data_IF_183503957507
#
_entry.id   IF_183503957507
#
_cell.length_a   1.000
_cell.length_b   1.000
_cell.length_c   1.000
_cell.angle_alpha   90.00
_cell.angle_beta   90.00
_cell.angle_gamma   90.00
#
_symmetry.space_group_name_H-M   'P 1'
#
loop_
_entity.id
_entity.type
_entity.pdbx_description
1 polymer ?
#
# COMPACT_ATOMS: atom_id res chain seq x y z
N UNK A 1 -10.41 15.83 10.48
CA UNK A 1 -9.86 15.35 8.61
C UNK A 1 -9.69 13.62 9.32
N UNK A 2 -9.83 12.54 8.34
CA UNK A 2 -9.61 11.21 8.93
C UNK A 2 -8.28 11.02 8.13
N UNK A 3 -6.90 10.27 8.33
CA UNK A 3 -6.04 10.03 8.18
C UNK A 3 -6.07 8.42 7.79
N UNK A 4 -6.52 7.67 6.51
CA UNK A 4 -6.36 6.45 6.51
C UNK A 4 -5.19 5.40 7.27
N UNK A 5 -3.72 6.10 7.32
CA UNK A 5 -2.67 5.62 7.91
C UNK A 5 -2.43 6.24 8.64
N UNK A 6 -2.90 6.80 10.08
CA UNK A 6 -2.95 7.45 11.16
C UNK A 6 -2.17 6.34 11.86
N UNK A 7 -2.87 4.89 12.41
CA UNK A 7 -2.18 4.16 13.16
C UNK A 7 -0.60 4.05 12.54
N UNK A 8 -0.28 3.61 11.18
CA UNK A 8 0.89 2.89 10.80
C UNK A 8 1.91 4.66 10.88
N UNK A 9 1.45 5.51 10.89
CA UNK A 9 2.16 6.64 11.16
C UNK A 9 2.45 6.83 12.31
N UNK A 10 1.89 6.69 13.09
CA UNK A 10 2.48 6.67 14.51
C UNK A 10 2.83 5.58 15.16
N UNK A 11 2.74 4.29 14.45
CA UNK A 11 3.84 3.66 14.80
C UNK A 11 5.66 3.47 14.22
N UNK A 12 5.49 4.59 13.13
CA UNK A 12 6.85 4.46 12.74
C UNK A 12 7.34 5.91 13.34
N UNK A 13 6.46 6.84 13.54
CA UNK A 13 7.24 7.73 14.25
C UNK A 13 7.40 7.99 15.78
N UNK A 14 7.01 6.97 16.23
CA UNK A 14 6.79 6.69 17.57
C UNK A 14 6.80 4.76 17.84
N UNK A 15 8.00 4.12 17.70
CA UNK A 15 8.24 2.97 18.24
C UNK A 15 8.34 2.76 19.13
N UNK A 16 7.60 1.56 19.49
CA UNK A 16 7.03 0.98 20.80
C UNK A 16 6.69 2.26 22.22
N UNK A 17 5.59 3.23 21.41
CA UNK A 17 5.17 3.79 22.62
C UNK A 17 3.25 3.14 22.25
N UNK A 18 2.98 3.21 23.66
CA UNK A 18 1.48 3.09 23.36
C UNK A 18 0.99 4.24 23.12
N UNK A 19 -0.14 4.28 23.07
CA UNK A 19 -1.39 4.47 22.11
C UNK A 19 -2.68 4.68 21.93
N UNK A 20 -3.91 4.90 22.23
CA UNK A 20 -5.69 4.26 21.82
C UNK A 20 -5.35 5.37 20.80
N UNK A 21 -6.41 5.33 19.79
CA UNK A 21 -7.62 5.69 18.54
C UNK A 21 -9.22 5.66 19.06
N UNK A 22 -9.90 6.56 19.71
CA UNK A 22 -10.79 6.60 20.36
C UNK A 22 -11.91 7.22 19.34
N UNK A 23 -12.21 5.92 18.47
CA UNK A 23 -13.39 6.38 16.95
C UNK A 23 -12.62 6.73 15.87
N UNK A 24 -12.78 7.61 15.05
CA UNK A 24 -12.07 7.71 13.29
C UNK A 24 -10.77 8.27 13.74
N UNK A 25 -10.00 7.79 12.63
CA UNK A 25 -8.57 7.99 12.70
C UNK A 25 -8.32 9.37 12.29
N UNK A 26 -8.67 10.22 13.10
CA UNK A 26 -8.14 11.72 13.53
C UNK A 26 -7.92 11.66 14.47
N UNK A 27 -6.43 12.98 13.86
CA UNK A 27 -5.41 13.13 15.42
C UNK A 27 -6.41 13.62 16.85
N UNK A 28 -6.91 14.14 16.73
CA UNK A 28 -7.74 14.91 18.16
C UNK A 28 -8.29 13.21 18.76
N UNK A 29 -8.43 11.94 18.30
CA UNK A 29 -9.00 10.53 18.72
C UNK A 29 -7.79 10.32 19.21
N UNK A 30 -6.41 10.68 19.17
CA UNK A 30 -5.15 10.05 19.75
C UNK A 30 -4.86 10.30 21.50
N UNK A 31 -4.87 9.41 22.13
CA UNK A 31 -4.98 9.46 23.51
C UNK A 31 -3.20 8.75 23.55
N UNK A 32 -1.94 9.10 24.18
CA UNK A 32 -1.38 8.43 24.34
C UNK A 32 -1.14 8.08 26.13
N UNK A 33 -0.13 7.14 26.47
CA UNK A 33 -0.26 6.57 27.34
C UNK A 33 0.32 7.35 28.67
N UNK A 34 -0.35 7.33 29.43
CA UNK A 34 0.19 8.64 30.91
C UNK A 34 1.86 8.07 30.84
N UNK A 35 1.91 6.74 30.80
CA UNK A 35 3.77 6.49 30.68
C UNK A 35 4.68 7.21 29.16
N UNK A 36 4.09 7.75 28.52
CA UNK A 36 4.53 8.14 27.52
C UNK A 36 5.00 9.69 27.70
N UNK A 37 6.58 9.96 27.89
CA UNK A 37 7.21 11.07 27.89
C UNK A 37 6.76 12.34 26.42
N UNK A 38 5.95 13.76 27.15
CA UNK A 38 5.49 14.28 26.04
C UNK A 38 6.74 14.90 25.03
N UNK A 39 7.84 14.62 25.76
CA UNK A 39 8.86 14.80 24.87
C UNK A 39 9.07 13.64 23.60
N UNK A 40 8.21 12.40 23.60
CA UNK A 40 8.72 11.27 22.66
C UNK A 40 7.75 11.18 21.66
N UNK A 41 6.60 12.39 21.93
CA UNK A 41 5.05 12.70 21.35
C UNK A 41 5.51 13.11 19.87
N UNK A 42 5.27 12.28 18.64
CA UNK A 42 5.89 13.05 17.53
C UNK A 42 4.85 14.70 17.99
N UNK A 43 5.16 15.60 16.80
CA UNK A 43 3.91 16.71 16.50
C UNK A 43 2.89 16.20 15.52
N UNK A 44 1.97 16.76 15.72
CA UNK A 44 0.96 17.21 14.74
C UNK A 44 1.55 16.86 12.98
N UNK A 45 2.27 18.08 12.74
CA UNK A 45 2.97 18.41 11.64
C UNK A 45 3.55 17.14 10.74
N UNK A 46 4.42 16.65 11.67
CA UNK A 46 4.69 15.40 11.39
C UNK A 46 4.05 14.53 11.14
N UNK A 47 3.49 14.22 12.24
CA UNK A 47 2.52 12.69 11.58
C UNK A 47 1.21 12.49 10.27
N UNK A 48 1.33 13.97 10.30
CA UNK A 48 -0.05 14.39 9.05
C UNK A 48 0.96 13.86 7.50
N UNK A 49 2.04 14.48 7.70
CA UNK A 49 3.11 14.74 6.69
C UNK A 49 3.48 13.23 6.39
N UNK A 50 3.90 12.61 7.16
CA UNK A 50 4.08 11.20 7.41
C UNK A 50 2.26 10.25 7.08
N UNK A 51 1.40 10.67 7.18
CA UNK A 51 -0.03 9.98 6.32
C UNK A 51 0.05 10.43 5.18
N UNK A 52 0.71 11.62 4.76
CA UNK A 52 0.38 11.69 3.30
C UNK A 52 1.34 10.96 2.26
N UNK A 53 2.40 11.04 3.19
CA UNK A 53 3.81 10.09 2.49
C UNK A 53 3.07 8.77 2.23
N UNK A 54 2.49 8.02 3.48
CA UNK A 54 1.93 7.05 3.12
C UNK A 54 0.77 6.24 2.26
N UNK A 55 -0.16 7.75 2.16
CA UNK A 55 -1.38 7.78 0.98
C UNK A 55 -0.73 8.10 -0.11
N UNK A 56 0.50 8.86 -0.22
CA UNK A 56 1.20 8.53 -1.81
C UNK A 56 1.73 7.77 -2.38
N UNK A 57 2.15 7.20 -1.54
CA UNK A 57 3.23 5.62 -1.78
C UNK A 57 1.94 4.33 -1.82
N UNK A 58 0.69 4.86 -0.93
CA UNK A 58 -0.52 3.72 -1.43
C UNK A 58 -1.11 3.93 -2.63
N UNK A 59 -1.45 4.71 -3.10
CA UNK A 59 -1.88 5.37 -4.41
C UNK A 59 -0.98 5.30 -5.40
N UNK A 60 0.20 5.30 -5.59
CA UNK A 60 0.99 5.34 -6.66
C UNK A 60 0.80 3.33 -6.48
N UNK A 61 0.82 2.80 -5.64
CA UNK A 61 0.84 1.33 -6.15
C UNK A 61 -0.39 0.76 -6.24
N UNK A 62 -1.79 1.43 -6.47
CA UNK A 62 -2.74 1.25 -6.85
C UNK A 62 -2.91 -0.20 -8.04
N UNK A 63 -2.28 0.19 -9.12
CA UNK A 63 -2.51 -0.18 -10.17
C UNK A 63 -1.77 -2.21 -9.84
N UNK A 64 -0.88 -2.14 -9.06
CA UNK A 64 -0.84 -3.65 -8.49
C UNK A 64 -1.50 -4.00 -7.29
N UNK A 65 -2.42 -3.91 -6.78
CA UNK A 65 -4.13 -4.23 -6.47
C UNK A 65 -5.01 -4.67 -7.47
N UNK A 66 -5.12 -3.58 -8.34
CA UNK A 66 -5.50 -3.41 -10.19
C UNK A 66 -5.42 -4.70 -10.89
N UNK A 67 -4.34 -5.25 -11.11
CA UNK A 67 -3.44 -5.97 -11.33
C UNK A 67 -3.52 -7.76 -11.00
N UNK A 68 -3.46 -7.34 -9.94
CA UNK A 68 -3.63 -8.83 -9.01
C UNK A 68 -4.99 -9.59 -9.59
N UNK A 69 -6.12 -9.29 -9.72
CA UNK A 69 -7.46 -10.55 -9.59
C UNK A 69 -7.32 -10.58 -11.40
N UNK A 70 -7.01 -9.80 -11.72
CA UNK A 70 -6.74 -9.29 -13.01
C UNK A 70 -5.56 -10.69 -14.44
N UNK A 71 -4.38 -10.83 -13.51
CA UNK A 71 -3.73 -11.92 -13.97
C UNK A 71 -4.27 -13.33 -13.88
N UNK A 72 -3.71 -14.17 -15.08
CA UNK A 72 -3.99 -15.83 -15.51
C UNK A 72 -3.49 -16.00 -13.95
N UNK A 73 -4.02 -17.57 -13.60
CA UNK A 73 -3.08 -18.28 -12.22
C UNK A 73 -2.08 -18.82 -12.35
N UNK A 74 -1.41 -18.79 -11.58
CA UNK A 74 0.06 -19.02 -11.85
C UNK A 74 0.45 -20.44 -12.84
N UNK A 75 -0.83 -21.29 -12.19
CA UNK A 75 -0.90 -22.99 -13.36
C UNK A 75 -1.02 -22.37 -15.01
N UNK A 76 -1.49 -21.54 -15.20
CA UNK A 76 -2.02 -21.12 -16.20
C UNK A 76 -0.70 -20.49 -16.81
N UNK A 77 -0.21 -19.29 -16.29
CA UNK A 77 0.16 -18.45 -16.43
C UNK A 77 1.75 -19.18 -17.05
N UNK A 78 2.20 -20.67 -16.17
CA UNK A 78 3.10 -21.27 -16.16
C UNK A 78 2.86 -22.30 -17.59
N UNK A 79 1.59 -22.95 -17.28
CA UNK A 79 1.38 -23.68 -18.82
C UNK A 79 1.18 -23.07 -20.03
N UNK A 80 0.67 -21.83 -20.10
CA UNK A 80 1.30 -20.94 -21.50
C UNK A 80 2.48 -20.51 -21.81
N UNK A 81 3.57 -20.66 -21.01
CA UNK A 81 4.68 -20.31 -21.10
C UNK A 81 5.38 -21.36 -21.71
N UNK A 82 5.44 -22.28 -21.39
CA UNK A 82 5.89 -23.86 -21.66
C UNK A 82 4.68 -24.23 -23.32
N UNK A 83 3.67 -23.86 -23.41
CA UNK A 83 3.20 -23.73 -24.91
C UNK A 83 3.61 -22.96 -25.87
N UNK A 84 3.73 -21.67 -25.45
CA UNK A 84 4.84 -20.51 -25.91
C UNK A 84 5.45 -21.23 -26.57
N UNK A 85 6.83 -21.63 -25.94
CA UNK A 85 8.15 -22.67 -26.05
C UNK A 85 7.34 -23.64 -26.97
N UNK A 86 6.70 -24.65 -27.28
CA UNK A 86 6.70 -25.22 -28.24
C UNK A 86 6.52 -25.36 -28.89
N UNK A 87 5.15 -24.19 -29.52
CA UNK A 87 4.88 -23.75 -30.34
C UNK A 87 4.83 -22.79 -31.31
N UNK A 88 5.93 -21.62 -30.29
CA UNK A 88 6.07 -20.74 -31.39
C UNK A 88 5.49 -19.14 -31.32
N UNK A 89 4.40 -19.04 -29.93
CA UNK A 89 3.32 -18.48 -29.80
C UNK A 89 4.28 -17.57 -28.84
N UNK A 90 2.98 -16.37 -28.30
CA UNK A 90 3.15 -15.38 -27.09
C UNK A 90 2.25 -15.21 -26.42
N UNK A 91 1.62 -15.90 -26.34
CA UNK A 91 0.60 -15.64 -25.57
C UNK A 91 0.18 -15.35 -24.09
N UNK A 92 0.96 -15.91 -23.25
CA UNK A 92 1.47 -15.39 -21.87
C UNK A 92 1.96 -13.90 -22.03
N UNK A 93 3.01 -13.65 -22.87
CA UNK A 93 3.41 -12.48 -23.06
C UNK A 93 1.84 -11.20 -23.64
N UNK A 94 0.85 -11.78 -24.45
CA UNK A 94 -0.24 -11.02 -24.76
C UNK A 94 -1.19 -11.00 -23.44
N UNK A 95 -1.43 -11.93 -22.82
CA UNK A 95 -1.80 -12.19 -21.55
C UNK A 95 -1.70 -10.88 -20.66
N UNK A 96 -0.30 -11.02 -19.89
CA UNK A 96 0.25 -10.29 -18.86
C UNK A 96 0.17 -8.56 -20.05
N UNK A 97 0.58 -8.30 -20.78
CA UNK A 97 1.02 -7.38 -21.56
C UNK A 97 -0.63 -6.33 -21.52
N UNK A 98 -2.24 -7.36 -21.79
CA UNK A 98 -3.15 -6.70 -21.69
C UNK A 98 -3.29 -6.41 -20.37
N UNK A 99 -3.39 -6.66 -19.38
CA UNK A 99 -3.42 -6.76 -17.46
C UNK A 99 -2.54 -5.38 -17.68
N UNK A 100 -1.21 -5.29 -18.13
CA UNK A 100 -0.71 -4.22 -17.62
C UNK A 100 -0.83 -2.82 -18.01
N UNK A 101 -1.62 -2.91 -19.69
CA UNK A 101 -2.30 -2.06 -20.23
C UNK A 101 -3.61 -1.26 -19.58
N UNK A 102 -4.04 -2.02 -19.28
CA UNK A 102 -5.44 -2.09 -19.24
C UNK A 102 -5.19 -1.27 -17.39
N UNK A 103 -3.79 -1.65 -16.69
CA UNK A 103 -3.78 -0.83 -15.56
C UNK A 103 -1.98 -0.32 -15.66
N UNK A 104 -1.78 0.95 -16.27
CA UNK A 104 -0.61 1.15 -15.98
C UNK A 104 0.11 1.17 -14.84
N UNK A 105 1.27 1.62 -14.64
CA UNK A 105 1.99 1.52 -13.53
C UNK A 105 2.36 3.46 -14.09
N UNK A 106 2.20 4.28 -12.86
CA UNK A 106 2.42 4.82 -12.96
C UNK A 106 4.07 5.48 -13.38
N UNK A 107 4.03 6.92 -13.98
CA UNK A 107 5.37 6.87 -14.63
C UNK A 107 6.20 7.83 -12.79
N UNK A 108 7.57 7.05 -13.14
CA UNK A 108 8.26 7.62 -11.84
C UNK A 108 8.71 9.53 -11.77
#
# INVERSE_FOLDING_TARGET
MIYKFLPEALIELAPNKAFVINGDFELKNVTWNENVPKSDIPKDENIIKKCDELQAEYDANQYQRDRQPEYPSIQDQLDMQFWDRVNGTNNWQEAIQAVKTKYPKPEA
#
